data_IF_865715491978
#
_entry.id   IF_865715491978
#
_cell.length_a   1.000
_cell.length_b   1.000
_cell.length_c   1.000
_cell.angle_alpha   90.00
_cell.angle_beta   90.00
_cell.angle_gamma   90.00
#
_symmetry.space_group_name_H-M   'P 1'
#
loop_
_entity.id
_entity.type
_entity.pdbx_description
1 polymer ?
#
# COMPACT_ATOMS: atom_id res chain seq x y z
N UNK A 1 16.09 21.46 -20.11
CA UNK A 1 16.34 20.29 -20.25
C UNK A 1 16.52 19.55 -19.21
N UNK A 2 17.29 19.23 -17.97
CA UNK A 2 18.21 19.07 -17.31
C UNK A 2 17.98 17.97 -16.40
N UNK A 3 16.60 17.57 -15.99
CA UNK A 3 16.44 16.93 -14.75
C UNK A 3 16.63 15.47 -15.20
N UNK A 4 16.83 15.31 -17.01
CA UNK A 4 17.09 13.68 -17.56
C UNK A 4 18.81 13.48 -17.37
N UNK A 5 19.43 14.52 -17.50
CA UNK A 5 21.09 13.84 -17.32
C UNK A 5 21.56 14.05 -16.04
N UNK A 6 20.56 13.78 -14.97
CA UNK A 6 21.53 13.66 -13.97
C UNK A 6 20.43 12.10 -13.05
N UNK A 7 20.25 11.38 -13.93
CA UNK A 7 19.77 10.18 -13.57
C UNK A 7 21.27 9.10 -13.24
N UNK A 8 21.08 8.73 -11.92
CA UNK A 8 21.78 8.28 -11.78
C UNK A 8 21.12 6.41 -11.84
N UNK A 9 22.36 5.77 -12.13
CA UNK A 9 21.52 3.73 -12.15
C UNK A 9 21.30 4.22 -10.84
N UNK A 10 19.88 3.08 -10.77
CA UNK A 10 19.18 3.04 -10.00
C UNK A 10 19.61 2.49 -8.75
N UNK A 11 20.91 1.85 -8.61
CA UNK A 11 21.46 0.98 -7.96
C UNK A 11 22.43 1.66 -7.01
N UNK A 12 22.58 3.25 -7.61
CA UNK A 12 23.36 4.24 -6.98
C UNK A 12 22.27 5.30 -6.70
N UNK A 13 21.24 4.86 -6.39
CA UNK A 13 20.29 6.23 -6.05
C UNK A 13 19.82 5.95 -4.47
N UNK A 14 19.98 7.30 -3.88
CA UNK A 14 20.02 7.38 -2.37
C UNK A 14 18.57 6.91 -2.37
N UNK A 15 17.60 7.56 -3.25
CA UNK A 15 15.91 7.23 -3.00
C UNK A 15 15.22 6.55 -4.50
N UNK A 16 14.49 5.53 -4.34
CA UNK A 16 13.72 5.42 -5.90
C UNK A 16 12.23 5.66 -5.44
N UNK A 17 11.67 6.03 -6.55
CA UNK A 17 10.33 6.40 -6.71
C UNK A 17 9.82 5.73 -7.71
N UNK A 18 8.95 4.60 -7.26
CA UNK A 18 8.77 3.74 -8.52
C UNK A 18 6.90 3.76 -7.98
N UNK A 19 6.45 3.37 -9.34
CA UNK A 19 4.85 2.69 -9.10
C UNK A 19 5.12 1.08 -8.21
N UNK A 20 4.23 0.41 -7.82
CA UNK A 20 3.94 -0.89 -7.11
C UNK A 20 3.88 -1.70 -8.63
N UNK A 21 3.79 -1.40 -9.68
CA UNK A 21 3.36 -2.58 -10.88
C UNK A 21 5.50 -2.34 -11.29
N UNK A 22 5.68 -1.37 -11.46
CA UNK A 22 7.36 -1.42 -12.12
C UNK A 22 8.11 -2.06 -10.92
N UNK A 23 7.79 -1.79 -9.46
CA UNK A 23 8.49 -2.33 -8.78
C UNK A 23 8.54 -4.06 -8.34
N UNK A 24 7.74 -4.76 -9.20
CA UNK A 24 7.54 -5.57 -8.78
C UNK A 24 8.94 -6.86 -9.08
N UNK A 25 8.89 -7.52 -8.58
CA UNK A 25 10.66 -8.11 -9.13
C UNK A 25 11.64 -7.23 -8.10
N UNK A 26 11.91 -6.43 -7.69
CA UNK A 26 12.36 -5.76 -6.97
C UNK A 26 12.63 -5.51 -5.73
N UNK A 27 13.53 -5.53 -4.60
CA UNK A 27 13.31 -4.99 -3.08
C UNK A 27 14.73 -4.77 -2.60
N UNK A 28 14.14 -3.58 -1.35
CA UNK A 28 14.83 -2.30 -0.86
C UNK A 28 14.97 -3.03 0.62
N UNK A 29 15.52 -2.52 1.51
CA UNK A 29 15.79 -2.35 2.82
C UNK A 29 15.03 -2.01 3.38
N UNK A 30 14.54 -0.50 3.21
CA UNK A 30 13.43 0.32 3.57
C UNK A 30 12.28 0.63 2.59
N UNK A 31 11.48 0.33 2.81
CA UNK A 31 10.36 0.86 1.92
C UNK A 31 9.20 1.55 2.24
N UNK A 32 8.58 3.03 2.07
CA UNK A 32 7.66 3.61 2.43
C UNK A 32 6.45 3.58 1.27
N UNK A 33 4.92 3.28 1.50
CA UNK A 33 3.97 3.66 0.73
C UNK A 33 3.68 4.87 1.00
N UNK A 34 3.55 5.91 -0.18
CA UNK A 34 3.24 7.06 -0.68
C UNK A 34 1.59 6.52 -0.69
N UNK A 35 1.11 8.11 -0.97
CA UNK A 35 -0.37 8.29 -0.91
C UNK A 35 -1.38 7.87 -1.61
N UNK A 36 -0.82 6.98 -2.87
CA UNK A 36 -1.78 6.09 -3.58
C UNK A 36 -2.66 5.06 -3.12
N UNK A 37 -2.77 4.37 -1.88
CA UNK A 37 -3.57 3.74 -1.66
C UNK A 37 -4.54 4.07 -0.38
N UNK A 38 -5.65 4.34 -1.18
CA UNK A 38 -7.05 4.87 -0.47
C UNK A 38 -7.54 3.83 0.34
N UNK A 39 -8.60 3.41 1.65
CA UNK A 39 -9.42 2.58 2.25
C UNK A 39 -10.28 3.05 1.05
N UNK A 40 -11.51 1.47 1.04
CA UNK A 40 -12.62 1.50 0.46
C UNK A 40 -13.45 2.00 0.67
N UNK A 41 -14.08 2.98 -0.28
CA UNK A 41 -15.44 3.96 0.03
C UNK A 41 -16.39 2.99 0.54
N UNK A 42 -17.14 3.85 1.20
CA UNK A 42 -17.81 3.15 2.24
C UNK A 42 -19.24 3.20 1.89
N UNK A 43 -20.08 1.97 2.46
CA UNK A 43 -21.13 1.97 2.18
C UNK A 43 -22.49 2.66 2.43
N UNK A 44 -23.85 2.40 1.43
CA UNK A 44 -24.12 3.44 2.42
C UNK A 44 -25.16 3.48 3.55
N UNK A 45 -24.68 2.11 4.60
CA UNK A 45 -25.11 1.63 5.83
C UNK A 45 -23.98 2.24 6.94
N UNK A 46 -24.91 2.00 7.95
CA UNK A 46 -23.42 2.77 9.31
C UNK A 46 -23.86 1.25 10.20
N UNK A 47 -22.88 1.54 11.24
CA UNK A 47 -22.93 0.24 12.51
C UNK A 47 -23.46 0.76 13.16
N UNK A 48 -23.25 -0.27 14.41
CA UNK A 48 -24.14 0.17 15.96
C UNK A 48 -24.25 1.15 16.81
N UNK A 49 -23.08 1.77 16.35
CA UNK A 49 -22.31 3.14 16.65
C UNK A 49 -22.90 4.47 15.82
N UNK A 50 -23.12 4.29 14.70
CA UNK A 50 -23.53 5.31 13.50
C UNK A 50 -22.48 5.81 12.97
N UNK A 51 -21.17 4.86 12.91
CA UNK A 51 -20.14 5.08 11.46
C UNK A 51 -20.38 4.73 10.37
N UNK A 52 -20.10 4.96 9.39
CA UNK A 52 -19.80 3.98 8.00
C UNK A 52 -19.28 3.72 7.74
N UNK A 53 -20.15 1.99 7.38
CA UNK A 53 -19.83 0.46 7.12
C UNK A 53 -18.56 0.69 6.10
N UNK A 54 -17.50 0.70 5.93
CA UNK A 54 -16.41 0.02 5.15
C UNK A 54 -16.93 -0.28 4.09
N UNK A 55 -16.63 -0.07 2.43
CA UNK A 55 -16.67 -1.41 1.57
C UNK A 55 -16.00 -2.29 1.64
N UNK A 56 -16.49 -3.31 0.63
CA UNK A 56 -14.88 -4.38 0.53
C UNK A 56 -14.07 -4.39 -0.27
N UNK A 57 -12.68 -4.62 0.33
CA UNK A 57 -11.76 -4.29 0.03
C UNK A 57 -11.55 -4.64 -1.50
N UNK A 58 -11.10 -4.04 -2.73
CA UNK A 58 -10.98 -4.29 -3.86
C UNK A 58 -10.10 -5.46 -4.14
N UNK A 59 -10.11 -6.38 -4.79
CA UNK A 59 -8.83 -7.53 -4.71
C UNK A 59 -7.95 -7.32 -5.60
N UNK A 60 -7.84 -6.47 -6.63
CA UNK A 60 -6.83 -6.13 -7.65
C UNK A 60 -6.10 -4.76 -6.85
N UNK A 61 -6.70 -3.97 -6.34
CA UNK A 61 -5.81 -2.99 -5.13
C UNK A 61 -5.33 -3.62 -4.17
N UNK A 62 -5.62 -4.71 -3.42
CA UNK A 62 -5.27 -5.82 -2.56
C UNK A 62 -3.74 -6.44 -2.76
N UNK A 63 -3.69 -7.04 -3.85
CA UNK A 63 -2.69 -7.59 -4.45
C UNK A 63 -2.08 -6.44 -4.87
N UNK A 64 -2.50 -5.29 -5.69
CA UNK A 64 -1.44 -4.12 -5.81
C UNK A 64 -0.71 -4.00 -4.31
N UNK A 65 -1.06 -3.71 -3.33
CA UNK A 65 -1.04 -3.69 -1.93
C UNK A 65 -0.07 -4.46 -1.63
N UNK A 66 -0.36 -6.16 -1.59
CA UNK A 66 0.46 -6.91 -1.62
C UNK A 66 2.33 -6.80 -2.08
N UNK A 67 1.94 -6.58 -3.55
CA UNK A 67 3.19 -6.51 -4.29
C UNK A 67 4.03 -5.42 -3.80
N UNK A 68 3.10 -4.08 -3.01
CA UNK A 68 4.55 -3.03 -2.71
C UNK A 68 4.60 -3.10 -1.24
N UNK A 69 4.25 -3.99 -0.54
CA UNK A 69 4.67 -4.02 0.93
C UNK A 69 5.36 -4.93 0.48
N UNK A 70 5.55 -6.15 -0.20
CA UNK A 70 6.67 -7.44 0.22
C UNK A 70 7.95 -7.04 -1.14
N UNK A 71 7.91 -5.73 -1.42
CA UNK A 71 9.27 -5.04 -1.69
C UNK A 71 10.33 -4.55 -0.70
N UNK A 72 9.56 -4.63 0.88
CA UNK A 72 10.46 -4.07 1.69
C UNK A 72 10.77 -5.58 2.58
N UNK A 73 12.57 -5.70 2.94
CA UNK A 73 13.31 -6.42 3.40
C UNK A 73 13.27 -6.73 4.83
N UNK A 74 13.78 -5.04 5.14
CA UNK A 74 13.91 -5.20 6.79
C UNK A 74 12.44 -4.32 7.68
N UNK A 75 12.32 -2.66 6.95
CA UNK A 75 10.95 -1.69 7.24
C UNK A 75 10.01 -1.93 6.36
N UNK A 76 8.87 -1.75 6.81
CA UNK A 76 8.10 -1.05 5.88
C UNK A 76 7.21 0.11 6.54
N UNK A 77 7.15 1.52 6.12
CA UNK A 77 6.72 2.43 6.51
C UNK A 77 5.04 2.29 5.77
N UNK A 78 3.78 2.00 6.20
CA UNK A 78 2.55 2.09 5.93
C UNK A 78 1.91 3.03 5.43
N UNK A 79 2.45 4.43 5.83
CA UNK A 79 2.18 5.50 5.02
C UNK A 79 0.35 5.07 4.62
N UNK A 80 -0.04 5.83 3.56
CA UNK A 80 -1.62 5.64 3.20
C UNK A 80 -2.48 4.38 3.63
N UNK A 81 -1.24 3.65 3.35
CA UNK A 81 -1.85 1.82 3.65
C UNK A 81 -2.24 1.30 5.09
N UNK A 82 -1.58 2.30 6.24
CA UNK A 82 -2.44 2.32 7.32
C UNK A 82 -3.40 2.11 7.56
N UNK A 83 -4.65 2.65 7.45
CA UNK A 83 -6.23 2.44 7.12
C UNK A 83 -6.60 0.93 7.29
N UNK A 84 -5.70 -0.27 6.71
CA UNK A 84 -6.04 -1.52 6.55
C UNK A 84 -5.90 -2.00 8.32
N UNK A 85 -5.44 -1.26 9.50
CA UNK A 85 -5.76 -1.81 10.62
C UNK A 85 -6.80 -1.57 11.52
N UNK A 86 -7.59 -0.43 11.17
CA UNK A 86 -9.02 -0.42 11.46
C UNK A 86 -10.02 -1.07 10.54
N UNK A 87 -9.57 -1.66 9.42
CA UNK A 87 -10.58 -2.27 8.45
C UNK A 87 -11.18 -3.59 8.92
N UNK A 88 -12.70 -3.52 9.11
CA UNK A 88 -12.88 -4.55 10.10
C UNK A 88 -13.03 -5.94 9.44
N UNK A 89 -12.66 -6.37 7.97
CA UNK A 89 -12.15 -7.67 7.69
C UNK A 89 -11.04 -8.11 7.91
N UNK A 90 -10.18 -6.79 8.63
CA UNK A 90 -8.91 -7.88 9.14
C UNK A 90 -8.79 -8.83 10.12
N UNK A 91 -9.74 -8.67 10.86
CA UNK A 91 -10.13 -9.53 11.96
C UNK A 91 -10.77 -10.68 11.53
N UNK A 92 -11.28 -11.16 10.60
CA UNK A 92 -12.01 -12.49 10.34
C UNK A 92 -10.89 -13.71 10.58
N UNK A 93 -10.29 -14.24 11.46
CA UNK A 93 -10.20 -15.36 11.98
C UNK A 93 -10.71 -16.55 10.99
N UNK A 94 -10.31 -17.33 10.07
CA UNK A 94 -10.44 -18.29 9.59
C UNK A 94 -11.42 -19.54 10.20
N UNK A 95 -12.60 -19.43 10.25
CA UNK A 95 -13.75 -20.65 10.80
C UNK A 95 -12.72 -21.71 10.92
N UNK A 96 -12.87 -22.51 12.05
CA UNK A 96 -12.28 -23.58 12.27
C UNK A 96 -13.05 -24.72 11.24
#
# INVERSE_FOLDING_TARGET
MDAVDHLHDEASAQVTVSTAHTAKGREWPNVRIAGDFHPPKDTSSHDENGNPVPGPIDTTEARLAYVAITRARHHLNRGSLAWIDDHPNTSRTPAP
#
